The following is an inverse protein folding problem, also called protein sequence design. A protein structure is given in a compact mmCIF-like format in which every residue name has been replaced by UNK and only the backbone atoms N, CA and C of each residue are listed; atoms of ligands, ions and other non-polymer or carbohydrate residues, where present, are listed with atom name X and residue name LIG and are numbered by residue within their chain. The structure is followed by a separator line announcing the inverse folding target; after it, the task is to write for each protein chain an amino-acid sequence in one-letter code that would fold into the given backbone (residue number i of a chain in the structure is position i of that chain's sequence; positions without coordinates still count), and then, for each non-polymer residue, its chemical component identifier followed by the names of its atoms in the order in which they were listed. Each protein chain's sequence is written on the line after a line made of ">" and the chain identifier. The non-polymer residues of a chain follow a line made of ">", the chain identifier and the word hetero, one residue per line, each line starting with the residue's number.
data_IF_895538665446
#
_entry.id   IF_895538665446
#
_cell.length_a   1.000
_cell.length_b   1.000
_cell.length_c   1.000
_cell.angle_alpha   90.00
_cell.angle_beta   90.00
_cell.angle_gamma   90.00
#
_symmetry.space_group_name_H-M   'P 1'
#
loop_
_entity.id
_entity.type
_entity.pdbx_description
1 polymer ?
#
# COMPACT_ATOMS: atom_id res chain seq x y z
N UNK A 1 -9.63 10.39 -21.76
CA UNK A 1 -9.70 11.90 -22.61
C UNK A 1 -10.47 11.69 -23.90
N UNK A 2 -11.90 12.50 -23.71
CA UNK A 2 -13.02 12.54 -24.45
C UNK A 2 -12.70 13.80 -25.83
N UNK A 3 -11.73 14.92 -25.59
CA UNK A 3 -12.02 15.65 -26.24
C UNK A 3 -10.35 16.32 -26.06
N UNK A 4 -9.64 16.65 -26.89
CA UNK A 4 -8.35 17.76 -26.83
C UNK A 4 -8.63 18.41 -28.15
N UNK A 5 -8.20 20.07 -28.04
CA UNK A 5 -8.26 21.20 -28.76
C UNK A 5 -7.98 22.90 -28.23
N UNK A 6 -7.06 22.97 -28.95
CA UNK A 6 -7.11 24.36 -28.37
C UNK A 6 -8.35 25.86 -28.10
N UNK A 7 -9.41 25.48 -28.74
CA UNK A 7 -10.78 26.12 -28.53
C UNK A 7 -11.99 24.94 -27.69
N UNK A 8 -11.91 24.12 -26.95
CA UNK A 8 -12.79 23.84 -26.14
C UNK A 8 -14.10 24.27 -25.46
N UNK A 9 -15.17 24.68 -25.36
CA UNK A 9 -16.25 25.44 -24.23
C UNK A 9 -16.19 24.33 -23.61
N UNK A 10 -16.17 24.48 -22.68
CA UNK A 10 -16.87 23.88 -21.57
C UNK A 10 -18.33 23.23 -21.11
N UNK A 11 -19.16 21.91 -21.48
CA UNK A 11 -20.52 22.14 -21.12
C UNK A 11 -20.76 22.39 -19.52
N UNK A 12 -22.33 22.77 -19.55
CA UNK A 12 -22.64 23.56 -18.28
C UNK A 12 -22.59 22.93 -17.13
N UNK A 13 -22.36 21.94 -17.37
CA UNK A 13 -22.42 20.92 -16.17
C UNK A 13 -21.16 20.35 -15.87
N UNK A 14 -20.25 20.47 -16.60
CA UNK A 14 -18.66 20.06 -16.79
C UNK A 14 -17.39 21.25 -15.45
N UNK A 15 -17.14 20.79 -14.63
CA UNK A 15 -15.64 21.08 -13.84
C UNK A 15 -14.93 21.34 -14.78
N UNK A 16 -14.45 22.92 -14.80
CA UNK A 16 -13.34 23.73 -15.18
C UNK A 16 -12.56 23.50 -14.09
N UNK A 17 -10.88 23.18 -14.51
CA UNK A 17 -9.83 23.35 -14.09
C UNK A 17 -8.72 23.96 -14.70
N UNK A 18 -8.57 25.04 -14.64
CA UNK A 18 -7.62 26.04 -14.61
C UNK A 18 -6.05 25.20 -14.54
N UNK A 19 -5.74 25.14 -15.33
CA UNK A 19 -4.09 24.80 -15.54
C UNK A 19 -3.04 25.60 -15.75
N UNK A 20 -3.56 26.79 -16.01
CA UNK A 20 -2.44 27.65 -17.15
C UNK A 20 -0.96 27.70 -16.24
N UNK A 21 -0.18 27.65 -17.55
CA UNK A 21 1.49 27.37 -16.85
C UNK A 21 1.65 25.87 -15.71
N UNK A 22 1.14 25.15 -15.72
CA UNK A 22 1.14 24.00 -15.48
C UNK A 22 1.34 22.88 -16.76
N UNK A 23 2.05 21.72 -16.35
CA UNK A 23 2.35 20.66 -17.27
C UNK A 23 1.38 19.46 -16.45
N UNK A 24 0.46 18.92 -17.50
CA UNK A 24 -0.41 17.96 -17.17
C UNK A 24 0.37 16.93 -17.54
N UNK A 25 0.20 15.82 -16.66
CA UNK A 25 1.01 14.61 -16.46
C UNK A 25 -0.08 13.50 -16.36
N UNK A 26 -0.34 12.37 -16.93
CA UNK A 26 -0.89 11.07 -16.45
C UNK A 26 -0.36 10.83 -15.11
N UNK A 27 -1.70 10.43 -13.65
CA UNK A 27 -0.89 10.22 -12.67
C UNK A 27 -0.22 9.19 -12.70
N UNK A 28 0.76 8.64 -11.93
CA UNK A 28 1.78 7.58 -11.71
C UNK A 28 0.64 6.14 -11.18
N UNK A 29 1.23 5.34 -11.99
CA UNK A 29 1.28 3.64 -11.45
C UNK A 29 2.30 3.29 -10.17
N UNK A 30 1.93 3.15 -9.12
CA UNK A 30 3.16 2.29 -8.39
C UNK A 30 2.36 1.16 -8.37
N UNK A 31 3.73 0.01 -8.81
CA UNK A 31 3.26 -1.47 -9.08
C UNK A 31 4.06 -2.15 -8.16
N UNK A 32 4.68 -1.77 -6.93
CA UNK A 32 5.21 -2.83 -5.79
C UNK A 32 4.98 -1.54 -4.60
N UNK A 33 3.93 -1.53 -3.69
CA UNK A 33 3.81 -0.76 -2.31
C UNK A 33 3.61 -2.38 -1.51
N UNK A 34 3.69 -1.88 -0.03
CA UNK A 34 3.32 -2.76 0.81
C UNK A 34 2.62 -2.34 2.44
N UNK A 35 1.10 -1.65 1.94
CA UNK A 35 0.99 -1.04 2.69
C UNK A 35 0.82 -0.73 4.32
N UNK A 36 0.57 -2.36 4.89
CA UNK A 36 1.04 -2.59 6.03
C UNK A 36 2.03 -2.19 6.53
N UNK A 37 3.09 -1.75 5.97
CA UNK A 37 4.59 -1.61 6.84
C UNK A 37 4.67 -0.26 6.53
N UNK A 38 3.47 0.88 6.34
CA UNK A 38 3.39 2.06 6.45
C UNK A 38 4.00 3.13 7.65
N UNK A 39 3.27 2.21 8.72
CA UNK A 39 3.51 2.36 10.54
C UNK A 39 4.26 2.01 11.01
N UNK A 40 5.36 1.18 10.01
CA UNK A 40 6.43 0.89 10.61
C UNK A 40 7.63 1.61 10.25
N UNK A 41 7.63 2.48 9.83
CA UNK A 41 8.56 3.66 8.37
C UNK A 41 9.53 4.26 10.19
N UNK A 42 10.29 4.00 9.42
CA UNK A 42 11.33 5.01 10.36
C UNK A 42 11.66 4.50 11.87
N UNK A 43 10.95 3.08 12.68
CA UNK A 43 11.30 2.68 13.49
C UNK A 43 12.24 2.71 14.02
N UNK A 44 12.96 2.80 15.19
CA UNK A 44 14.94 3.39 15.63
C UNK A 44 15.53 1.62 15.43
N UNK A 45 14.95 1.20 15.59
CA UNK A 45 15.52 -0.87 15.38
C UNK A 45 15.82 -0.90 14.23
N UNK A 46 15.31 -0.51 13.32
CA UNK A 46 14.86 -0.69 11.78
C UNK A 46 16.24 0.22 11.03
N UNK A 47 16.56 1.52 11.38
CA UNK A 47 17.26 2.40 10.56
C UNK A 47 19.00 1.93 11.05
N UNK A 48 18.81 2.41 8.97
CA UNK A 48 20.22 1.57 8.54
C UNK A 48 20.58 0.22 8.71
N UNK A 49 19.69 -0.80 8.74
CA UNK A 49 19.75 -2.15 8.83
C UNK A 49 19.79 -2.47 7.45
N UNK A 50 20.17 -3.64 7.13
CA UNK A 50 20.16 -4.21 5.16
C UNK A 50 18.64 -5.10 5.68
N UNK A 51 18.41 -5.05 4.25
CA UNK A 51 17.05 -5.56 4.57
C UNK A 51 16.54 -6.68 5.09
N UNK A 52 17.31 -8.42 5.42
CA UNK A 52 17.12 -9.48 5.81
C UNK A 52 17.46 -9.10 7.72
N UNK A 53 18.31 -8.13 8.15
CA UNK A 53 17.92 -8.06 9.50
C UNK A 53 16.64 -6.79 9.42
N UNK A 54 16.27 -6.23 8.86
CA UNK A 54 15.49 -5.28 9.24
C UNK A 54 14.03 -6.10 9.08
N UNK A 55 13.70 -6.38 8.23
CA UNK A 55 12.97 -7.80 8.14
C UNK A 55 12.64 -8.27 9.44
N UNK A 56 13.38 -8.98 10.18
CA UNK A 56 13.44 -9.37 11.28
C UNK A 56 13.12 -8.50 12.62
N UNK A 57 13.90 -7.48 12.23
CA UNK A 57 13.89 -6.46 13.95
C UNK A 57 12.45 -6.10 13.76
N UNK A 58 11.78 -5.49 12.71
CA UNK A 58 10.60 -4.48 12.22
C UNK A 58 9.59 -5.49 11.63
N UNK A 59 9.20 -5.52 10.81
CA UNK A 59 7.83 -6.04 10.51
C UNK A 59 7.56 -7.83 11.40
N UNK A 60 9.01 -8.43 11.98
CA UNK A 60 8.79 -9.62 12.69
C UNK A 60 8.08 -9.27 14.41
N UNK A 61 8.71 -8.33 14.30
CA UNK A 61 8.32 -7.87 15.97
C UNK A 61 7.39 -7.20 15.74
N UNK A 62 6.53 -6.30 15.20
CA UNK A 62 5.55 -5.68 15.12
C UNK A 62 4.21 -6.27 14.79
N UNK A 63 4.34 -7.28 13.89
CA UNK A 63 3.03 -7.35 13.63
C UNK A 63 2.29 -7.98 14.53
N UNK A 64 2.35 -8.46 15.48
CA UNK A 64 1.84 -8.31 16.73
C UNK A 64 1.25 -7.32 16.91
N UNK A 65 0.99 -6.58 16.78
CA UNK A 65 -0.10 -5.25 16.94
C UNK A 65 -0.67 -4.90 16.02
N UNK A 66 -0.47 -5.10 14.46
CA UNK A 66 -1.00 -5.39 13.43
C UNK A 66 -2.72 -5.89 13.43
N UNK A 67 -3.34 -5.33 14.41
CA UNK A 67 -4.50 -5.70 14.06
C UNK A 67 -5.06 -4.34 12.97
N UNK A 68 -6.80 -5.26 12.92
CA UNK A 68 -7.66 -4.64 11.91
C UNK A 68 -7.52 -2.90 12.03
N UNK A 69 -7.50 -2.20 12.70
CA UNK A 69 -7.28 -1.24 13.16
C UNK A 69 -5.92 -0.49 12.69
N UNK A 70 -5.04 -0.68 13.14
CA UNK A 70 -3.74 -0.51 12.67
C UNK A 70 -3.28 -0.95 11.12
N UNK A 71 -4.12 -2.01 10.50
CA UNK A 71 -4.37 -2.24 9.05
C UNK A 71 -4.51 -1.18 8.30
N UNK A 72 -6.09 -0.89 8.89
CA UNK A 72 -6.45 -0.04 8.11
C UNK A 72 -5.95 1.83 8.16
N UNK A 73 -5.08 2.18 9.53
CA UNK A 73 -4.48 3.42 9.62
C UNK A 73 -3.17 2.98 8.31
N UNK A 74 -2.71 2.42 8.56
CA UNK A 74 -1.49 1.69 7.29
C UNK A 74 -1.76 2.32 6.14
N UNK A 75 -2.82 1.24 6.07
CA UNK A 75 -3.65 1.44 4.26
C UNK A 75 -3.65 2.96 4.05
N UNK A 76 -4.63 3.51 5.16
CA UNK A 76 -5.26 4.73 4.76
C UNK A 76 -3.73 5.94 4.32
N UNK A 77 -2.95 5.57 5.48
CA UNK A 77 -1.92 6.82 5.45
C UNK A 77 -0.93 6.79 3.98
N UNK A 78 -0.61 5.14 3.60
CA UNK A 78 -0.21 4.85 2.69
C UNK A 78 -0.44 5.31 1.49
N UNK A 79 -1.64 4.96 0.83
CA UNK A 79 -2.32 5.51 0.33
C UNK A 79 -2.43 7.18 -0.17
N UNK A 80 -3.16 7.71 1.12
CA UNK A 80 -2.48 9.38 1.23
C UNK A 80 -1.21 9.95 0.92
N UNK A 81 -0.10 9.17 1.31
CA UNK A 81 0.89 9.16 1.17
C UNK A 81 0.98 9.17 -0.56
N UNK A 82 0.55 8.11 -1.27
CA UNK A 82 0.72 7.88 -2.60
C UNK A 82 -0.01 9.14 -3.31
N UNK A 83 -1.30 9.00 -2.95
CA UNK A 83 -1.97 10.44 -3.40
C UNK A 83 -1.09 11.75 -3.30
N UNK A 84 -0.67 12.07 -2.63
CA UNK A 84 -0.13 13.80 -2.71
C UNK A 84 1.40 13.39 -3.34
N UNK A 85 1.77 12.18 -3.61
CA UNK A 85 2.90 12.10 -4.80
C UNK A 85 2.50 12.42 -6.51
N UNK A 86 0.75 12.08 -6.41
CA UNK A 86 0.42 11.94 -7.66
C UNK A 86 0.27 10.60 -8.09
N UNK A 87 0.30 9.70 -7.52
CA UNK A 87 -0.32 8.33 -7.81
C UNK A 87 -1.83 8.30 -7.51
N UNK A 88 -2.38 7.45 -8.66
CA UNK A 88 -3.70 7.33 -8.97
C UNK A 88 -3.86 5.83 -9.02
N UNK A 89 -2.72 4.77 -9.15
CA UNK A 89 -3.11 3.41 -9.27
C UNK A 89 -1.91 2.59 -8.44
N UNK A 90 -2.01 1.94 -7.48
CA UNK A 90 -1.62 1.32 -6.80
C UNK A 90 -1.50 -0.45 -6.71
N UNK A 91 -0.45 -1.03 -6.59
CA UNK A 91 -0.46 -2.36 -6.47
C UNK A 91 0.15 -2.20 -5.02
N UNK A 92 -0.61 -2.96 -4.19
CA UNK A 92 -0.12 -3.52 -2.74
C UNK A 92 0.65 -5.10 -3.06
N UNK A 93 1.77 -5.64 -2.78
CA UNK A 93 2.13 -6.78 -2.03
C UNK A 93 1.65 -7.12 -0.77
N UNK A 94 0.65 -7.67 -0.34
CA UNK A 94 0.07 -7.74 1.01
C UNK A 94 0.42 -9.48 1.00
N UNK A 95 1.25 -9.91 2.09
CA UNK A 95 1.35 -11.06 2.75
C UNK A 95 1.43 -11.16 4.42
N UNK A 96 0.68 -10.17 4.43
CA UNK A 96 0.52 -10.16 6.26
C UNK A 96 -1.00 -11.50 6.79
N UNK A 97 -0.69 -12.71 6.47
CA UNK A 97 -1.60 -13.38 6.98
C UNK A 97 -1.11 -14.89 7.82
N UNK A 98 -1.72 -14.79 8.88
CA UNK A 98 -1.15 -15.95 9.98
C UNK A 98 -2.43 -16.54 10.51
N UNK A 99 -2.30 -17.97 10.66
CA UNK A 99 -3.27 -18.47 12.02
C UNK A 99 -3.87 -17.77 12.58
N UNK A 100 -5.30 -17.81 12.68
CA UNK A 100 -5.76 -17.03 14.26
C UNK A 100 -6.12 -15.87 14.03
N UNK A 101 -5.94 -15.29 11.90
CA UNK A 101 -5.89 -13.40 12.19
C UNK A 101 -7.67 -13.61 12.11
N UNK A 102 -8.32 -12.41 12.86
CA UNK A 102 -9.69 -12.57 13.08
C UNK A 102 -10.52 -11.22 12.06
N UNK A 103 -9.53 -11.00 11.40
CA UNK A 103 -9.66 -9.80 9.78
C UNK A 103 -9.60 -10.69 8.49
N UNK A 104 -10.11 -9.80 7.64
CA UNK A 104 -9.79 -10.14 6.52
C UNK A 104 -8.61 -9.00 6.10
N UNK A 105 -7.63 -8.97 5.61
CA UNK A 105 -6.65 -7.96 5.57
C UNK A 105 -7.33 -7.42 4.33
N UNK A 106 -7.54 -8.47 3.21
CA UNK A 106 -7.94 -7.96 2.09
C UNK A 106 -8.65 -6.83 1.58
N UNK A 107 -9.95 -7.13 2.42
CA UNK A 107 -11.04 -6.60 2.64
C UNK A 107 -10.75 -5.48 2.56
N UNK A 108 -9.67 -5.18 3.80
CA UNK A 108 -9.63 -3.79 4.53
C UNK A 108 -8.98 -2.67 3.76
N UNK A 109 -8.41 -3.31 2.97
CA UNK A 109 -7.39 -2.64 1.81
C UNK A 109 -7.67 -2.25 0.70
N UNK A 110 -8.92 -3.54 -0.17
CA UNK A 110 -9.98 -2.09 -0.83
C UNK A 110 -11.10 -1.46 -0.20
N UNK A 111 -11.48 -1.74 1.04
CA UNK A 111 -12.40 -0.69 1.31
C UNK A 111 -11.71 0.95 1.79
N UNK A 112 -10.55 0.58 2.08
CA UNK A 112 -9.59 2.24 2.29
C UNK A 112 -9.08 2.66 0.58
N UNK A 113 -8.86 1.77 0.04
CA UNK A 113 -8.50 2.18 -1.59
C UNK A 113 -10.10 2.94 -2.01
N UNK A 114 -11.26 2.15 -2.07
CA UNK A 114 -12.40 2.54 -2.55
C UNK A 114 -12.78 3.86 -1.66
N UNK A 115 -12.60 4.25 -0.84
CA UNK A 115 -13.02 5.31 0.58
C UNK A 115 -12.51 6.58 -0.35
N UNK A 116 -10.90 5.93 -0.64
CA UNK A 116 -10.03 7.16 -1.47
C UNK A 116 -10.13 7.70 -2.49
N UNK A 117 -10.80 6.27 -3.24
CA UNK A 117 -10.61 6.83 -4.62
C UNK A 117 -9.87 6.39 -5.26
N UNK A 118 -8.69 5.73 -5.00
CA UNK A 118 -7.52 5.03 -5.65
C UNK A 118 -7.57 3.50 -6.24
N UNK A 119 -7.12 3.79 -7.78
CA UNK A 119 -7.44 2.31 -8.38
C UNK A 119 -6.41 1.41 -7.89
N UNK A 120 -7.44 0.04 -7.20
CA UNK A 120 -6.30 -0.57 -6.46
C UNK A 120 -6.19 -2.20 -7.32
N UNK A 121 -4.98 -3.03 -6.63
CA UNK A 121 -4.43 -4.09 -7.20
C UNK A 121 -3.85 -4.71 -6.29
N UNK A 122 -4.42 -5.98 -5.63
CA UNK A 122 -4.11 -6.52 -4.59
C UNK A 122 -2.94 -7.90 -5.23
N UNK A 123 -1.90 -8.10 -4.58
CA UNK A 123 -1.00 -8.90 -4.72
C UNK A 123 -1.15 -9.50 -3.26
N UNK A 124 -1.39 -11.23 -3.61
CA UNK A 124 -1.70 -11.99 -2.63
C UNK A 124 -0.04 -12.92 -2.33
N UNK A 125 0.34 -12.26 -1.33
CA UNK A 125 1.91 -13.04 -1.23
C UNK A 125 1.87 -14.24 -0.24
N UNK A 126 2.50 -15.08 -0.07
CA UNK A 126 2.54 -15.98 0.51
C UNK A 126 4.05 -16.89 0.22
N UNK A 127 4.17 -17.76 1.26
CA UNK A 127 5.38 -18.83 1.53
C UNK A 127 4.96 -20.04 1.52
N UNK A 128 4.78 -21.22 0.29
CA UNK A 128 4.94 -22.18 0.94
C UNK A 128 5.74 -23.26 1.14
N UNK A 129 7.55 -22.92 1.23
CA UNK A 129 8.38 -23.50 1.03
C UNK A 129 9.39 -22.06 2.33
N UNK A 130 9.42 -22.80 3.64
CA UNK A 130 10.05 -22.48 4.76
C UNK A 130 11.97 -22.32 3.94
N UNK A 131 12.59 -20.55 4.18
CA UNK A 131 14.01 -20.99 3.81
C UNK A 131 14.84 -21.32 5.05
N UNK A 132 15.74 -21.66 4.93
CA UNK A 132 16.53 -21.77 6.29
C UNK A 132 17.22 -20.14 6.40
N UNK A 133 17.14 -20.37 7.77
CA UNK A 133 17.05 -19.06 8.69
C UNK A 133 16.09 -17.45 8.70
N UNK A 134 14.58 -18.38 8.25
CA UNK A 134 13.34 -17.87 8.08
C UNK A 134 12.65 -18.39 9.24
N UNK A 135 12.45 -19.74 9.36
CA UNK A 135 11.42 -20.16 10.39
C UNK A 135 11.88 -20.19 11.78
N UNK A 136 13.49 -19.71 11.91
CA UNK A 136 14.23 -19.16 13.27
C UNK A 136 13.58 -17.88 13.79
N UNK A 137 13.37 -17.04 12.84
CA UNK A 137 13.42 -15.31 12.70
C UNK A 137 11.25 -15.82 12.93
N UNK A 138 10.49 -16.73 12.91
CA UNK A 138 9.16 -16.82 13.05
C UNK A 138 8.39 -16.20 11.46
N UNK A 139 9.13 -15.81 10.65
CA UNK A 139 8.90 -15.42 9.56
C UNK A 139 7.81 -16.04 8.34
N UNK A 140 8.11 -17.36 8.52
CA UNK A 140 7.45 -18.53 7.91
C UNK A 140 6.03 -18.57 8.30
N UNK A 141 6.02 -18.07 9.85
CA UNK A 141 4.62 -18.28 9.92
C UNK A 141 3.55 -16.98 9.47
N UNK A 142 4.38 -16.35 8.75
CA UNK A 142 3.17 -14.80 8.17
C UNK A 142 2.85 -15.01 7.37
N UNK A 143 3.23 -16.24 6.40
CA UNK A 143 2.76 -16.50 5.00
C UNK A 143 1.93 -17.75 5.31
N UNK A 144 0.49 -17.14 5.37
CA UNK A 144 -0.49 -18.49 6.01
C UNK A 144 -0.63 -19.25 4.60
N UNK A 145 -0.69 -20.41 4.51
CA UNK A 145 -1.21 -21.62 3.65
C UNK A 145 -1.91 -21.22 2.99
#
# INVERSE_FOLDING_TARGET
>A
IAQMGPRLAPQPDERVIDASGCVVYPAWVNTHHHLAQTVMKATPEGLDLPLRDWLREVPSRYRRFLDEDALRVAARVGLVELMLSGCATVADHHYVYYPGMAFDGAAILFEEAARLGVRFVLCRGGMTRAQPGYDETGIASWYGD
#
